data_IF_874524186968
#
_entry.id   IF_874524186968
#
_cell.length_a   1.000
_cell.length_b   1.000
_cell.length_c   1.000
_cell.angle_alpha   90.00
_cell.angle_beta   90.00
_cell.angle_gamma   90.00
#
_symmetry.space_group_name_H-M   'P 1'
#
loop_
_entity.id
_entity.type
_entity.pdbx_description
1 polymer ?
#
# COMPACT_ATOMS: atom_id res chain seq x y z
N UNK A 1 -36.58 -16.52 -19.44
CA UNK A 1 -36.09 -17.09 -18.59
C UNK A 1 -34.55 -17.18 -19.49
N UNK A 2 -33.70 -15.92 -18.61
CA UNK A 2 -32.18 -16.69 -18.65
C UNK A 2 -31.62 -14.70 -17.99
N UNK A 3 -31.70 -14.99 -17.04
CA UNK A 3 -30.55 -13.77 -16.10
C UNK A 3 -29.60 -14.68 -15.42
N UNK A 4 -28.34 -15.04 -16.32
CA UNK A 4 -27.03 -15.61 -15.63
C UNK A 4 -26.20 -14.32 -15.24
N UNK A 5 -26.60 -14.29 -14.03
CA UNK A 5 -25.96 -13.24 -12.80
C UNK A 5 -24.15 -13.94 -13.13
N UNK A 6 -23.60 -13.01 -14.13
CA UNK A 6 -22.29 -12.50 -14.12
C UNK A 6 -21.62 -12.48 -13.03
N UNK A 7 -21.03 -13.60 -12.29
CA UNK A 7 -20.63 -13.28 -10.94
C UNK A 7 -19.29 -12.93 -11.34
N UNK A 8 -19.14 -11.81 -11.46
CA UNK A 8 -17.69 -11.15 -11.34
C UNK A 8 -16.66 -11.78 -10.39
N UNK A 9 -15.68 -12.13 -11.19
CA UNK A 9 -14.46 -12.75 -10.31
C UNK A 9 -14.19 -11.92 -9.02
N UNK A 10 -14.72 -11.98 -7.63
CA UNK A 10 -13.88 -11.58 -6.55
C UNK A 10 -12.99 -10.93 -6.63
N UNK A 11 -12.10 -10.16 -7.35
CA UNK A 11 -10.70 -9.48 -7.98
C UNK A 11 -10.42 -8.54 -6.84
N UNK A 12 -9.52 -9.14 -6.15
CA UNK A 12 -9.03 -8.33 -5.00
C UNK A 12 -8.76 -7.49 -5.45
N UNK A 13 -8.86 -5.92 -4.71
CA UNK A 13 -8.19 -4.39 -5.18
C UNK A 13 -7.12 -4.99 -5.35
N UNK A 14 -6.53 -3.54 -6.46
CA UNK A 14 -5.29 -3.63 -6.97
C UNK A 14 -4.17 -3.26 -5.82
N UNK A 15 -4.72 -2.45 -4.81
CA UNK A 15 -3.83 -1.77 -3.21
C UNK A 15 -3.35 -3.18 -2.70
N UNK A 16 -4.49 -4.20 -3.16
CA UNK A 16 -4.23 -5.57 -1.90
C UNK A 16 -3.65 -6.54 -2.67
N UNK A 17 -3.04 -6.21 -3.96
CA UNK A 17 -1.79 -6.96 -4.48
C UNK A 17 -0.74 -6.97 -4.29
N UNK A 18 -0.32 -8.47 -3.87
CA UNK A 18 1.40 -8.57 -4.03
C UNK A 18 2.06 -8.12 -5.15
N UNK A 19 2.93 -6.91 -5.34
CA UNK A 19 2.92 -6.73 -6.78
C UNK A 19 4.40 -6.64 -7.19
N UNK A 20 5.11 -6.44 -6.07
CA UNK A 20 6.91 -6.20 -6.48
C UNK A 20 7.59 -7.23 -6.37
N UNK A 21 7.67 -8.69 -5.70
CA UNK A 21 8.35 -9.41 -5.13
C UNK A 21 8.61 -10.95 -6.03
N UNK A 22 9.92 -10.73 -6.32
CA UNK A 22 10.27 -12.01 -6.96
C UNK A 22 10.34 -12.67 -6.57
N UNK A 23 9.54 -14.55 -7.06
CA UNK A 23 9.86 -15.66 -6.70
C UNK A 23 10.86 -15.69 -5.80
N UNK A 24 12.40 -15.62 -6.60
CA UNK A 24 13.42 -15.74 -5.91
C UNK A 24 14.07 -15.44 -4.96
N UNK A 25 13.68 -13.99 -4.42
CA UNK A 25 13.50 -13.13 -3.14
C UNK A 25 12.86 -13.79 -2.55
N UNK A 26 11.32 -14.18 -2.35
CA UNK A 26 10.51 -15.39 -1.24
C UNK A 26 10.86 -16.50 -1.22
N UNK A 27 11.25 -17.24 -1.83
CA UNK A 27 12.04 -18.47 -1.35
C UNK A 27 13.37 -17.73 -0.61
N UNK A 28 14.33 -17.14 -1.15
CA UNK A 28 15.48 -16.94 0.07
C UNK A 28 14.74 -16.78 1.09
N UNK A 29 13.97 -15.63 1.11
CA UNK A 29 13.53 -14.91 2.32
C UNK A 29 13.06 -16.00 3.32
N UNK A 30 12.31 -16.75 2.74
CA UNK A 30 11.51 -18.05 3.63
C UNK A 30 12.55 -19.13 3.93
N UNK A 31 13.36 -18.94 3.20
CA UNK A 31 14.90 -20.45 3.53
C UNK A 31 14.93 -19.74 4.39
N UNK A 32 15.41 -18.62 4.44
CA UNK A 32 16.43 -17.52 5.79
C UNK A 32 15.66 -17.64 6.81
N UNK A 33 14.21 -17.11 6.91
CA UNK A 33 13.11 -17.39 7.75
C UNK A 33 13.12 -18.27 8.54
N UNK A 34 12.94 -19.65 8.07
CA UNK A 34 13.07 -21.16 8.46
C UNK A 34 14.25 -21.21 8.96
N UNK A 35 15.80 -20.98 8.43
CA UNK A 35 16.91 -21.92 8.94
C UNK A 35 16.97 -21.03 10.51
N UNK A 36 16.79 -19.28 10.39
CA UNK A 36 16.41 -18.77 11.93
C UNK A 36 15.56 -19.47 13.15
N UNK A 37 14.60 -19.68 12.30
CA UNK A 37 13.45 -20.14 13.20
C UNK A 37 13.82 -21.77 13.81
N UNK A 38 14.26 -22.55 13.00
CA UNK A 38 14.98 -23.66 13.62
C UNK A 38 16.14 -23.75 14.47
N UNK A 39 17.00 -22.86 14.11
CA UNK A 39 18.25 -22.35 14.95
C UNK A 39 17.58 -21.78 16.46
N UNK A 40 16.95 -21.18 16.28
CA UNK A 40 16.17 -20.42 17.76
C UNK A 40 15.32 -21.90 18.41
N UNK A 41 14.62 -22.65 17.57
CA UNK A 41 13.79 -23.75 18.08
C UNK A 41 15.70 -24.82 19.09
N UNK A 42 15.69 -24.97 18.61
CA UNK A 42 17.10 -25.91 18.65
C UNK A 42 17.68 -25.30 20.03
N UNK A 43 17.74 -23.96 19.59
CA UNK A 43 18.53 -24.14 21.17
C UNK A 43 17.71 -23.48 22.18
N UNK A 44 16.57 -23.86 21.97
CA UNK A 44 15.55 -23.94 23.34
C UNK A 44 15.18 -22.03 23.78
N UNK A 45 15.15 -21.22 22.42
CA UNK A 45 15.19 -19.89 22.95
C UNK A 45 13.45 -19.47 22.99
N UNK A 46 12.96 -18.62 23.79
CA UNK A 46 11.63 -18.19 24.09
C UNK A 46 11.14 -17.95 22.64
N UNK A 47 9.60 -18.13 22.89
CA UNK A 47 8.60 -18.40 22.04
C UNK A 47 8.72 -17.28 20.88
N UNK A 48 8.83 -15.49 22.45
CA UNK A 48 8.71 -14.57 21.46
C UNK A 48 10.49 -14.42 20.28
N UNK A 49 11.32 -15.26 21.24
CA UNK A 49 12.65 -14.91 20.24
C UNK A 49 12.49 -15.67 19.04
N UNK A 50 11.84 -16.34 19.12
CA UNK A 50 11.61 -17.82 17.76
C UNK A 50 10.69 -16.47 16.76
N UNK A 51 9.78 -16.18 17.63
CA UNK A 51 8.62 -15.51 15.93
C UNK A 51 9.13 -14.19 15.98
N UNK A 52 10.34 -13.59 16.79
CA UNK A 52 10.71 -12.25 15.90
C UNK A 52 11.83 -12.77 14.96
N UNK A 53 12.88 -13.65 15.13
CA UNK A 53 13.47 -14.27 14.67
C UNK A 53 12.77 -14.66 13.04
N UNK A 54 11.88 -15.38 13.41
CA UNK A 54 10.60 -16.13 12.35
C UNK A 54 10.64 -14.59 11.07
N UNK A 55 10.11 -13.59 11.84
CA UNK A 55 9.58 -12.44 11.06
C UNK A 55 10.46 -11.36 10.32
N UNK A 56 12.04 -11.54 11.01
CA UNK A 56 12.72 -10.47 10.98
C UNK A 56 13.10 -10.53 9.30
N UNK A 57 13.44 -11.76 8.88
CA UNK A 57 13.73 -11.56 7.24
C UNK A 57 12.82 -10.75 6.10
N UNK A 58 11.50 -11.32 6.95
CA UNK A 58 10.63 -10.55 6.29
C UNK A 58 9.68 -9.61 6.16
N UNK A 59 10.57 -8.18 7.34
CA UNK A 59 10.45 -7.26 7.81
C UNK A 59 10.98 -6.25 6.47
N UNK A 60 12.13 -6.92 5.92
CA UNK A 60 12.35 -5.98 4.70
C UNK A 60 12.01 -6.35 3.58
N UNK A 61 11.79 -7.23 3.22
CA UNK A 61 10.31 -7.47 1.98
C UNK A 61 9.08 -6.94 2.48
N UNK A 62 8.47 -6.99 3.41
CA UNK A 62 7.26 -5.70 4.24
C UNK A 62 7.37 -4.20 3.77
N UNK A 63 8.61 -3.81 3.70
CA UNK A 63 9.31 -2.41 3.87
C UNK A 63 9.27 -1.71 2.33
N UNK A 64 9.74 -2.70 1.03
CA UNK A 64 9.51 -2.94 -0.33
C UNK A 64 8.08 -2.63 -0.54
N UNK A 65 7.43 -3.92 -0.34
CA UNK A 65 6.15 -3.70 -0.91
C UNK A 65 5.59 -2.73 -0.37
N UNK A 66 5.75 -1.84 0.66
CA UNK A 66 4.56 -0.60 1.86
C UNK A 66 5.44 0.65 0.96
N UNK A 67 6.96 0.76 0.29
CA UNK A 67 7.40 1.78 -0.24
C UNK A 67 6.49 1.74 -1.47
N UNK A 68 6.27 0.68 -2.26
CA UNK A 68 6.52 0.86 -3.70
C UNK A 68 4.18 1.11 -3.35
N UNK A 69 3.73 0.71 -2.94
CA UNK A 69 2.16 0.85 -2.69
C UNK A 69 2.03 2.05 -1.68
N UNK A 70 3.10 2.64 -1.24
CA UNK A 70 3.57 4.28 -0.81
C UNK A 70 2.99 5.39 -2.06
N UNK A 71 4.14 4.46 -3.12
CA UNK A 71 4.76 5.61 -4.14
C UNK A 71 3.09 5.29 -4.88
N UNK A 72 2.50 4.29 -5.47
CA UNK A 72 1.29 4.18 -6.31
C UNK A 72 -0.19 4.39 -5.57
N UNK A 73 -0.55 4.45 -4.29
CA UNK A 73 -1.68 4.62 -3.61
C UNK A 73 -1.24 5.53 -2.42
N UNK A 74 -0.11 6.09 -2.38
CA UNK A 74 0.24 7.23 -1.43
C UNK A 74 -0.53 6.77 -0.14
N UNK A 75 -1.38 7.62 0.55
CA UNK A 75 -1.84 7.51 2.23
C UNK A 75 -2.54 5.82 1.92
N UNK A 76 -3.54 5.85 0.95
CA UNK A 76 -3.85 4.59 1.31
C UNK A 76 -3.03 3.26 1.92
N UNK A 77 -1.45 3.35 1.57
CA UNK A 77 -0.76 2.09 2.26
C UNK A 77 -0.51 2.62 3.65
N UNK A 78 -0.41 3.39 3.97
CA UNK A 78 -0.32 3.89 5.53
C UNK A 78 -2.10 3.18 5.84
N UNK A 79 -2.97 3.45 5.94
CA UNK A 79 -4.16 2.59 6.08
C UNK A 79 -4.04 1.47 6.19
N UNK A 80 -3.13 0.89 5.26
CA UNK A 80 -3.52 -0.84 4.67
C UNK A 80 -1.96 -1.32 5.93
N UNK A 81 -1.13 -0.71 5.98
CA UNK A 81 -0.31 -1.17 7.25
C UNK A 81 -0.86 -1.31 8.87
N UNK A 82 -1.20 0.01 9.08
CA UNK A 82 -2.15 0.32 10.20
C UNK A 82 -3.41 -0.77 10.51
N UNK A 83 -3.88 -1.01 9.15
CA UNK A 83 -5.03 -2.16 9.34
C UNK A 83 -3.77 -3.95 10.07
N UNK A 84 -2.50 -4.00 8.89
CA UNK A 84 -2.21 -5.20 9.70
C UNK A 84 -1.89 -4.80 10.99
N UNK A 85 -1.39 -3.90 11.12
CA UNK A 85 -0.98 -3.81 12.56
C UNK A 85 -1.87 -3.70 13.72
N UNK A 86 -2.82 -3.59 13.25
CA UNK A 86 -4.14 -3.63 14.25
C UNK A 86 -4.50 -5.04 14.37
N UNK A 87 -4.54 -5.58 13.41
CA UNK A 87 -5.01 -6.89 13.23
C UNK A 87 -4.22 -8.16 13.98
N UNK A 88 -2.70 -7.64 13.81
CA UNK A 88 -1.55 -8.32 14.56
C UNK A 88 -1.86 -8.40 15.88
N UNK A 89 -2.31 -7.58 16.53
CA UNK A 89 -2.30 -6.67 18.18
C UNK A 89 -3.84 -7.22 18.37
N UNK A 90 -4.63 -7.34 17.68
CA UNK A 90 -6.09 -8.31 17.78
C UNK A 90 -5.66 -9.55 17.89
N UNK A 91 -4.57 -10.07 17.22
CA UNK A 91 -4.53 -11.49 16.95
C UNK A 91 -3.61 -12.01 18.21
N UNK A 92 -3.18 -11.16 18.64
CA UNK A 92 -1.69 -11.54 20.25
C UNK A 92 -3.25 -11.70 21.52
N UNK A 93 -4.04 -10.35 21.64
CA UNK A 93 -4.65 -10.62 22.90
C UNK A 93 -5.81 -11.89 22.18
N UNK A 94 -6.31 -12.40 21.13
CA UNK A 94 -6.95 -13.38 20.66
C UNK A 94 -6.65 -14.63 21.12
N UNK A 95 -5.02 -14.85 21.22
CA UNK A 95 -3.99 -15.83 22.03
C UNK A 95 -4.19 -15.78 22.98
N UNK A 96 -4.23 -14.59 23.70
CA UNK A 96 -4.58 -14.64 25.36
C UNK A 96 -5.50 -15.23 26.03
N UNK A 97 -6.80 -14.42 25.05
CA UNK A 97 -8.44 -15.08 25.49
C UNK A 97 -8.44 -16.36 25.43
N UNK A 98 -7.91 -17.47 24.08
CA UNK A 98 -7.49 -18.36 24.08
C UNK A 98 -7.15 -19.36 25.28
N UNK A 99 -6.05 -18.81 25.79
CA UNK A 99 -5.34 -19.27 26.69
C UNK A 99 -5.85 -18.94 27.95
N UNK A 100 -6.32 -18.32 28.28
CA UNK A 100 -7.18 -17.84 29.46
C UNK A 100 -8.95 -18.84 29.71
N UNK A 101 -8.97 -19.42 28.49
CA UNK A 101 -10.29 -20.34 28.64
C UNK A 101 -9.70 -21.23 28.67
N UNK A 102 -8.39 -22.10 28.07
CA UNK A 102 -7.57 -22.84 27.87
C UNK A 102 -7.34 -23.93 29.19
N UNK A 103 -7.00 -22.27 29.99
CA UNK A 103 -5.97 -22.73 31.63
C UNK A 103 -7.50 -22.27 32.56
N UNK A 104 -8.36 -22.08 32.68
CA UNK A 104 -9.52 -22.02 33.28
C UNK A 104 -9.67 -20.79 34.57
N UNK A 105 -8.94 -19.48 33.42
CA UNK A 105 -8.60 -18.24 34.11
C UNK A 105 -7.51 -18.12 34.39
N UNK A 106 -6.97 -18.88 34.62
CA UNK A 106 -5.15 -18.58 35.14
C UNK A 106 -4.32 -17.94 34.26
N UNK A 107 -3.94 -16.58 34.78
CA UNK A 107 -3.46 -15.00 34.20
C UNK A 107 -2.16 -15.23 33.76
N UNK A 108 -1.70 -15.87 35.28
CA UNK A 108 -0.13 -16.48 34.95
C UNK A 108 0.34 -17.22 34.30
N UNK A 109 -0.56 -18.02 32.97
CA UNK A 109 -0.08 -18.54 32.44
C UNK A 109 -0.96 -18.27 30.63
N UNK A 110 -1.33 -16.93 30.64
CA UNK A 110 -2.06 -16.64 29.62
C UNK A 110 -1.31 -15.13 29.47
N UNK A 111 -0.71 -15.33 28.72
CA UNK A 111 0.40 -13.94 28.58
C UNK A 111 0.37 -13.87 26.37
N UNK A 112 -0.41 -14.15 25.80
CA UNK A 112 -0.58 -14.11 24.74
C UNK A 112 0.92 -14.64 23.73
N UNK A 113 1.47 -14.12 22.62
CA UNK A 113 2.52 -14.46 21.63
C UNK A 113 3.74 -13.66 22.54
N UNK A 114 3.35 -12.17 22.87
CA UNK A 114 4.64 -11.35 23.33
C UNK A 114 4.56 -10.55 25.04
N UNK A 115 4.30 -12.24 25.59
CA UNK A 115 3.61 -12.01 27.16
C UNK A 115 4.32 -11.19 27.64
N UNK A 116 5.72 -10.64 27.54
CA UNK A 116 6.91 -9.98 27.86
C UNK A 116 6.42 -8.36 28.06
N UNK A 117 5.73 -7.76 26.95
CA UNK A 117 5.35 -6.72 26.38
C UNK A 117 3.77 -5.95 27.48
N UNK A 118 2.68 -7.19 28.19
CA UNK A 118 1.99 -6.58 29.17
C UNK A 118 2.09 -6.03 30.34
N UNK A 119 2.62 -4.39 30.10
CA UNK A 119 2.95 -3.81 31.49
C UNK A 119 2.20 -2.51 30.73
N UNK A 120 1.69 -1.63 31.37
CA UNK A 120 1.01 -1.22 31.36
C UNK A 120 1.34 0.15 30.49
N UNK A 121 2.37 -0.14 30.44
CA UNK A 121 3.39 1.59 29.75
C UNK A 121 3.71 1.22 28.45
N UNK A 122 3.19 -0.23 27.74
CA UNK A 122 3.54 -0.66 26.49
C UNK A 122 2.13 -0.11 26.20
N UNK A 123 0.78 -0.50 27.16
CA UNK A 123 -0.56 -0.51 26.65
C UNK A 123 -0.64 0.99 26.19
N UNK A 124 -0.56 1.97 27.03
CA UNK A 124 -0.18 3.65 26.85
C UNK A 124 0.37 3.96 25.79
N UNK A 125 1.56 3.27 25.49
CA UNK A 125 2.61 3.84 24.36
C UNK A 125 1.69 3.38 22.89
N UNK A 126 1.34 2.15 23.20
CA UNK A 126 0.17 1.61 21.58
C UNK A 126 -0.69 2.07 21.93
N UNK A 127 -1.64 1.94 22.59
CA UNK A 127 -2.92 3.10 22.14
C UNK A 127 -2.97 4.36 22.14
N UNK A 128 -1.96 5.16 22.30
CA UNK A 128 -1.84 6.68 22.04
C UNK A 128 -1.42 6.65 20.75
N UNK A 129 -0.74 5.50 20.00
CA UNK A 129 0.05 5.56 18.46
C UNK A 129 -1.25 5.14 17.52
N UNK A 130 -1.78 4.10 18.29
CA UNK A 130 -3.14 3.87 17.96
C UNK A 130 -4.00 5.12 17.37
N UNK A 131 -4.25 6.01 18.75
CA UNK A 131 -5.09 6.98 18.88
C UNK A 131 -4.74 8.16 17.30
N UNK A 132 -3.34 8.40 17.57
CA UNK A 132 -2.66 9.48 16.92
C UNK A 132 -2.63 9.00 15.21
N UNK A 133 -2.48 7.34 15.39
CA UNK A 133 -3.03 7.28 13.65
C UNK A 133 -4.13 7.38 13.38
N UNK A 134 -5.42 7.02 13.93
CA UNK A 134 -6.63 6.81 13.73
C UNK A 134 -6.78 8.60 13.13
N UNK A 135 -6.75 9.43 14.14
CA UNK A 135 -6.48 11.16 14.13
C UNK A 135 -5.86 11.37 13.10
N UNK A 136 -4.96 10.91 12.33
CA UNK A 136 -3.72 11.47 10.97
C UNK A 136 -4.77 10.65 10.31
N UNK A 137 -5.62 9.88 9.63
CA UNK A 137 -6.10 8.78 9.41
C UNK A 137 -7.71 9.41 9.11
N UNK A 138 -8.21 10.21 9.75
CA UNK A 138 -9.23 10.97 9.93
C UNK A 138 -9.58 12.13 9.59
N UNK A 139 -7.86 12.83 9.73
CA UNK A 139 -7.80 14.35 8.92
C UNK A 139 -7.68 14.21 7.47
N UNK A 140 -7.03 12.87 6.96
CA UNK A 140 -6.61 12.55 5.71
C UNK A 140 -8.14 12.21 4.48
N UNK A 141 -8.78 11.44 5.32
CA UNK A 141 -10.14 10.59 5.35
C UNK A 141 -11.29 11.12 6.02
N UNK A 142 -11.68 12.34 6.00
CA UNK A 142 -12.97 13.05 6.91
C UNK A 142 -13.89 12.93 6.63
N UNK A 143 -14.30 12.56 5.29
CA UNK A 143 -15.79 12.19 4.95
C UNK A 143 -15.82 10.40 5.52
N UNK A 144 -14.65 9.70 5.63
CA UNK A 144 -15.01 7.99 5.85
C UNK A 144 -15.57 8.43 7.63
N UNK A 145 -17.08 7.83 7.73
CA UNK A 145 -17.74 7.92 8.73
C UNK A 145 -17.38 6.58 9.76
N UNK A 146 -16.69 5.93 8.88
CA UNK A 146 -16.32 4.31 9.88
C UNK A 146 -15.39 4.88 10.79
N UNK A 147 -14.15 5.46 10.30
CA UNK A 147 -12.86 6.26 10.99
C UNK A 147 -13.43 6.68 12.56
N UNK A 148 -14.56 8.09 12.15
CA UNK A 148 -15.22 8.16 13.50
C UNK A 148 -15.68 7.50 14.41
N UNK A 149 -16.09 6.75 13.78
CA UNK A 149 -16.47 4.91 14.83
C UNK A 149 -15.80 4.37 15.93
N UNK A 150 -14.43 4.11 15.04
CA UNK A 150 -13.37 3.67 15.14
C UNK A 150 -12.24 4.64 16.12
N UNK A 151 -12.40 6.13 16.17
CA UNK A 151 -11.53 6.91 17.08
C UNK A 151 -12.59 7.22 18.24
N UNK A 152 -13.86 6.99 18.13
CA UNK A 152 -14.72 6.97 19.29
C UNK A 152 -14.14 5.91 20.31
N UNK A 153 -14.58 4.33 20.11
CA UNK A 153 -13.90 3.60 20.66
C UNK A 153 -12.15 3.54 20.96
N UNK A 154 -11.11 3.87 20.10
CA UNK A 154 -9.89 4.01 20.68
C UNK A 154 -9.85 5.50 21.41
N UNK A 155 -10.55 6.29 21.38
CA UNK A 155 -10.43 7.03 22.49
C UNK A 155 -11.10 6.61 23.78
N UNK A 156 -12.05 5.84 23.79
CA UNK A 156 -12.56 5.07 25.26
C UNK A 156 -11.36 3.93 25.46
N UNK A 157 -11.20 3.40 24.99
CA UNK A 157 -9.79 2.37 25.02
C UNK A 157 -8.61 3.25 25.62
N UNK A 158 -8.22 4.32 25.30
CA UNK A 158 -6.75 5.02 25.40
C UNK A 158 -7.41 5.54 26.84
N UNK A 159 -8.52 6.25 27.26
CA UNK A 159 -8.75 6.98 28.42
C UNK A 159 -8.95 5.45 29.49
N UNK A 160 -8.87 4.46 28.93
CA UNK A 160 -8.63 3.29 30.35
C UNK A 160 -7.58 3.04 30.76
N UNK A 161 -6.48 3.29 29.53
CA UNK A 161 -5.18 2.83 29.57
C UNK A 161 -4.67 4.18 30.28
N UNK A 162 -4.80 5.02 30.01
CA UNK A 162 -4.23 6.71 30.78
C UNK A 162 -4.84 6.78 32.01
N UNK A 163 -5.73 6.25 31.98
CA UNK A 163 -6.20 6.13 34.12
C UNK A 163 -5.29 4.98 34.75
N UNK A 164 -5.11 3.73 34.29
CA UNK A 164 -4.58 2.96 34.34
C UNK A 164 -2.96 3.06 34.74
N UNK A 165 -2.67 3.77 33.99
CA UNK A 165 -0.78 4.35 33.78
C UNK A 165 -0.66 5.31 35.19
N UNK A 166 -1.74 6.50 35.31
CA UNK A 166 -1.93 7.31 36.27
C UNK A 166 -1.88 7.14 37.70
N UNK A 167 -2.92 5.60 37.82
CA UNK A 167 -3.20 5.55 39.05
C UNK A 167 -1.18 4.46 39.50
N UNK A 168 -1.15 3.43 38.44
CA UNK A 168 0.39 3.04 38.62
C UNK A 168 1.45 3.88 38.95
N UNK A 169 1.43 4.76 38.59
CA UNK A 169 2.59 5.90 38.73
C UNK A 169 2.69 6.75 39.93
N UNK A 170 1.62 7.33 40.40
CA UNK A 170 1.03 8.32 41.46
C UNK A 170 0.28 7.31 42.43
N UNK A 171 -0.46 6.64 42.71
CA UNK A 171 -0.87 5.49 44.02
C UNK A 171 -0.84 4.55 43.29
N UNK A 172 0.81 3.49 43.68
CA UNK A 172 0.80 2.48 43.25
C UNK A 172 -0.07 1.34 44.40
N UNK A 173 -0.18 1.98 46.07
CA UNK A 173 -0.89 1.11 46.75
C UNK A 173 -2.54 1.19 46.31
N UNK A 174 -3.03 2.15 45.56
CA UNK A 174 -4.61 2.23 45.13
C UNK A 174 -4.22 0.84 44.03
N UNK A 175 -3.32 0.91 42.94
CA UNK A 175 -3.14 0.37 41.82
C UNK A 175 -3.60 -1.23 42.44
N UNK A 176 -2.69 -1.75 43.26
CA UNK A 176 -2.81 -3.25 44.03
C UNK A 176 -4.25 -3.59 44.49
N UNK A 177 -4.41 -2.51 45.27
CA UNK A 177 -5.40 -2.97 46.27
C UNK A 177 -7.12 -2.77 45.52
N UNK A 178 -6.89 -2.40 43.87
CA UNK A 178 -8.66 -2.33 43.80
C UNK A 178 -8.44 -1.82 42.29
N UNK A 179 -7.45 -0.63 42.13
CA UNK A 179 -7.13 0.51 40.69
C UNK A 179 -7.04 -0.25 39.57
N UNK A 180 -6.33 -1.75 39.95
CA UNK A 180 -6.81 -2.75 38.46
C UNK A 180 -7.88 -2.65 37.79
N UNK A 181 -8.62 -2.63 38.30
CA UNK A 181 -10.15 -2.68 37.82
C UNK A 181 -9.85 -1.31 36.39
N UNK A 182 -9.68 -0.38 36.47
CA UNK A 182 -9.55 0.58 35.80
C UNK A 182 -10.61 1.50 36.05
N UNK A 183 -11.87 1.62 34.79
CA UNK A 183 -12.44 2.40 34.82
C UNK A 183 -13.77 1.84 34.62
N UNK A 184 -13.45 1.13 33.29
CA UNK A 184 -14.87 0.16 32.95
C UNK A 184 -14.57 -1.06 33.02
N UNK A 185 -13.37 -1.59 33.89
CA UNK A 185 -12.95 -2.97 34.09
C UNK A 185 -14.05 -3.48 35.20
N UNK A 186 -14.63 -4.89 35.02
CA UNK A 186 -15.09 -5.32 36.62
C UNK A 186 -14.99 -4.91 38.16
N UNK A 187 -15.94 -3.90 38.98
CA UNK A 187 -15.47 -3.06 39.86
C UNK A 187 -14.54 -2.03 39.95
N UNK A 188 -14.55 -2.01 38.63
CA UNK A 188 -13.46 -0.23 38.39
C UNK A 188 -14.28 1.24 38.56
N UNK A 189 -14.20 2.10 38.18
CA UNK A 189 -14.56 3.53 38.83
C UNK A 189 -16.30 3.68 38.02
N UNK A 190 -16.43 3.21 36.67
CA UNK A 190 -17.65 2.91 36.39
C UNK A 190 -18.47 1.93 36.13
N UNK A 191 -17.61 0.81 35.84
CA UNK A 191 -17.28 -0.15 36.29
C UNK A 191 -18.31 -1.06 34.89
N UNK A 192 -18.07 -2.75 34.78
CA UNK A 192 -18.98 -3.26 33.77
C UNK A 192 -18.69 -4.42 34.13
N UNK A 193 -19.34 -5.70 33.41
CA UNK A 193 -19.70 -6.58 33.41
C UNK A 193 -18.25 -7.82 33.00
N UNK A 194 -17.42 -7.16 32.37
CA UNK A 194 -15.97 -7.68 31.71
C UNK A 194 -14.88 -7.85 32.60
N UNK A 195 -14.13 -8.35 33.26
CA UNK A 195 -12.96 -8.73 33.51
C UNK A 195 -11.92 -7.92 32.62
N UNK A 196 -10.80 -7.35 32.79
CA UNK A 196 -9.70 -6.36 31.99
C UNK A 196 -9.24 -6.84 30.87
N UNK A 197 -8.78 -8.81 31.07
CA UNK A 197 -8.51 -8.84 29.91
C UNK A 197 -9.53 -9.14 28.19
N UNK A 198 -10.91 -9.47 29.29
CA UNK A 198 -11.92 -9.61 28.09
C UNK A 198 -12.72 -8.17 27.89
N UNK A 199 -12.40 -7.36 28.61
CA UNK A 199 -12.38 -5.51 28.27
C UNK A 199 -11.82 -5.22 27.69
N UNK A 200 -10.17 -5.39 27.64
CA UNK A 200 -9.12 -5.12 26.35
C UNK A 200 -9.18 -5.84 25.14
N UNK A 201 -9.70 -7.34 25.49
CA UNK A 201 -10.74 -7.86 23.98
C UNK A 201 -11.36 -7.17 22.90
N UNK A 202 -12.21 -6.55 23.51
CA UNK A 202 -13.53 -5.88 23.62
C UNK A 202 -13.41 -4.71 22.76
N UNK A 203 -12.44 -4.05 23.64
CA UNK A 203 -11.98 -2.59 23.13
C UNK A 203 -11.09 -2.65 21.67
N UNK A 204 -10.18 -3.58 21.78
CA UNK A 204 -9.72 -4.13 20.55
C UNK A 204 -10.58 -4.38 19.13
N UNK A 205 -11.34 -5.58 19.64
CA UNK A 205 -12.56 -5.79 18.81
C UNK A 205 -13.14 -4.62 18.01
N UNK A 206 -13.86 -3.62 18.74
CA UNK A 206 -14.48 -2.31 18.71
C UNK A 206 -14.09 -1.65 17.77
N UNK A 207 -12.64 -1.23 18.37
CA UNK A 207 -11.44 -0.49 17.28
C UNK A 207 -11.59 -1.16 15.68
N UNK A 208 -10.64 -2.43 15.79
CA UNK A 208 -10.46 -3.30 14.62
C UNK A 208 -11.59 -2.98 13.62
N UNK A 209 -12.93 -3.33 14.24
CA UNK A 209 -13.84 -3.86 13.30
C UNK A 209 -14.34 -2.37 12.13
N UNK A 210 -14.68 -1.62 12.99
CA UNK A 210 -14.86 -0.25 11.90
C UNK A 210 -13.94 0.47 11.63
N UNK A 211 -12.37 -0.23 11.55
CA UNK A 211 -11.24 0.44 11.08
C UNK A 211 -10.92 -0.46 9.77
N UNK A 212 -11.24 -1.49 9.79
CA UNK A 212 -11.41 -2.78 8.55
C UNK A 212 -12.79 -2.19 7.87
N UNK A 213 -13.69 -1.85 8.13
CA UNK A 213 -14.60 -1.21 7.29
C UNK A 213 -14.54 0.10 6.71
N UNK A 214 -13.54 1.19 7.68
CA UNK A 214 -13.63 2.03 6.88
C UNK A 214 -12.55 1.88 5.60
N UNK A 215 -11.26 0.71 6.11
CA UNK A 215 -10.17 0.60 5.09
C UNK A 215 -11.12 0.14 3.33
N UNK A 216 -11.80 -1.04 3.95
CA UNK A 216 -12.56 -1.65 2.59
C UNK A 216 -13.37 -0.11 2.19
N UNK A 217 -14.16 0.30 2.46
CA UNK A 217 -14.61 2.16 1.77
C UNK A 217 -13.47 2.90 1.14
N UNK A 218 -12.59 2.85 2.04
CA UNK A 218 -11.29 3.94 1.14
C UNK A 218 -10.90 3.37 -0.01
N UNK A 219 -10.67 2.09 0.09
CA UNK A 219 -10.23 1.17 -1.11
C UNK A 219 -10.57 1.22 -1.70
N UNK A 220 -12.13 1.28 -2.32
CA UNK A 220 -12.68 1.76 -3.48
C UNK A 220 -12.73 2.60 -3.97
N UNK A 221 -11.27 4.09 -3.55
CA UNK A 221 -11.45 5.48 -3.72
C UNK A 221 -9.94 5.45 -4.23
N UNK A 222 -9.23 4.30 -4.13
CA UNK A 222 -8.12 4.12 -4.15
C UNK A 222 -7.30 4.20 -5.68
N UNK A 223 -6.69 4.78 -6.33
CA UNK A 223 -6.22 5.15 -7.69
C UNK A 223 -4.75 5.37 -7.41
N UNK A 224 -3.83 4.98 -9.18
CA UNK A 224 -2.37 5.13 -9.06
C UNK A 224 -2.11 6.31 -9.14
N UNK A 225 -1.08 7.09 -8.46
CA UNK A 225 -0.58 8.03 -8.06
C UNK A 225 0.29 8.63 -9.60
N UNK A 226 1.01 7.19 -10.42
CA UNK A 226 1.62 8.02 -11.49
C UNK A 226 0.54 7.96 -12.68
N UNK A 227 -0.37 7.87 -12.70
CA UNK A 227 -1.98 7.90 -13.82
C UNK A 227 -2.03 8.75 -12.93
N UNK A 228 -2.32 9.67 -11.92
CA UNK A 228 -3.17 10.45 -11.66
C UNK A 228 -1.75 11.68 -11.58
N UNK A 229 -0.68 11.41 -12.01
CA UNK A 229 0.66 12.77 -12.29
C UNK A 229 0.49 12.74 -14.07
N UNK A 230 0.21 11.84 -14.54
CA UNK A 230 0.29 11.64 -16.19
C UNK A 230 -0.90 12.23 -16.53
N UNK A 231 -2.07 11.83 -16.33
CA UNK A 231 -2.99 12.45 -16.56
C UNK A 231 -3.50 13.43 -15.79
N UNK A 232 -3.36 14.74 -15.17
CA UNK A 232 -3.76 15.46 -14.17
C UNK A 232 -5.20 16.00 -14.10
N UNK A 233 -5.65 15.94 -15.25
CA UNK A 233 -7.74 16.31 -15.51
C UNK A 233 -8.20 15.59 -15.44
N UNK A 234 -7.56 14.01 -14.93
CA UNK A 234 -9.02 13.20 -15.01
C UNK A 234 -9.65 13.21 -13.92
N UNK A 235 -10.90 13.03 -13.69
CA UNK A 235 -11.51 12.91 -12.53
C UNK A 235 -11.10 12.00 -11.17
N UNK A 236 -12.30 11.79 -10.11
CA UNK A 236 -11.41 10.81 -9.44
C UNK A 236 -11.82 9.65 -10.03
N UNK A 237 -13.32 9.63 -10.31
CA UNK A 237 -13.89 7.99 -10.24
C UNK A 237 -13.62 7.69 -11.99
N UNK A 238 -12.61 8.32 -13.13
CA UNK A 238 -11.74 8.06 -14.36
C UNK A 238 -10.39 7.61 -13.59
N UNK A 239 -9.98 8.11 -12.47
CA UNK A 239 -8.87 7.84 -12.17
C UNK A 239 -9.22 6.36 -11.74
N UNK A 240 -9.81 5.84 -10.45
CA UNK A 240 -9.87 4.75 -10.03
C UNK A 240 -10.77 3.80 -11.25
N UNK A 241 -11.63 3.97 -11.76
CA UNK A 241 -12.13 2.80 -13.19
C UNK A 241 -10.24 2.54 -13.84
N UNK A 242 -9.89 3.45 -14.13
CA UNK A 242 -8.45 2.91 -15.15
C UNK A 242 -7.44 2.91 -14.07
N UNK A 243 -7.37 3.04 -13.13
CA UNK A 243 -6.29 1.96 -11.86
C UNK A 243 -6.77 0.79 -11.82
N UNK A 244 -8.11 0.31 -12.25
CA UNK A 244 -8.47 -1.08 -11.97
C UNK A 244 -8.03 -1.79 -13.06
N UNK A 245 -7.84 -1.26 -14.33
CA UNK A 245 -7.07 -1.97 -15.48
C UNK A 245 -5.91 -1.68 -16.24
N UNK A 246 -4.81 -1.28 -14.99
CA UNK A 246 -3.74 -0.81 -15.40
C UNK A 246 -2.77 -2.71 -14.83
N UNK A 247 -1.75 -2.73 -15.72
CA UNK A 247 -1.10 -3.63 -16.06
C UNK A 247 0.02 -3.24 -15.59
N UNK A 248 1.15 -3.83 -14.41
CA UNK A 248 2.38 -3.75 -14.83
C UNK A 248 3.38 -3.85 -15.99
N UNK A 249 4.12 -3.55 -16.26
CA UNK A 249 5.01 -3.73 -17.72
C UNK A 249 6.60 -3.77 -16.68
N UNK A 250 7.57 -4.90 -16.64
CA UNK A 250 9.48 -4.58 -16.51
C UNK A 250 9.84 -4.57 -17.90
N UNK A 251 10.26 -3.81 -17.82
CA UNK A 251 11.47 -3.56 -19.47
C UNK A 251 13.12 -3.30 -19.01
N UNK A 252 14.13 -4.26 -19.44
CA UNK A 252 15.38 -4.34 -19.44
C UNK A 252 15.85 -3.36 -20.37
N UNK A 253 16.97 -3.04 -20.12
CA UNK A 253 18.08 -1.96 -21.20
C UNK A 253 17.89 -2.46 -22.20
N UNK A 254 17.51 -2.15 -23.43
CA UNK A 254 17.69 -2.17 -24.65
C UNK A 254 16.23 -3.12 -25.30
N UNK A 255 15.05 -3.11 -24.23
CA UNK A 255 13.39 -3.52 -25.12
C UNK A 255 12.92 -2.02 -25.52
N UNK A 256 12.47 -2.80 -26.48
CA UNK A 256 11.68 -1.74 -27.11
C UNK A 256 10.39 -1.98 -27.02
N UNK A 257 9.47 -0.96 -26.50
CA UNK A 257 8.39 -1.03 -25.97
C UNK A 257 7.02 -0.32 -27.07
N UNK A 258 7.48 0.35 -28.10
CA UNK A 258 7.02 0.56 -29.35
C UNK A 258 7.90 1.16 -30.27
N UNK A 259 7.35 0.79 -31.82
CA UNK A 259 8.33 0.88 -32.84
C UNK A 259 7.42 2.25 -33.65
N UNK A 260 8.52 3.05 -34.27
CA UNK A 260 8.48 3.90 -34.97
C UNK A 260 7.48 3.91 -36.23
N UNK A 261 6.25 4.50 -36.48
CA UNK A 261 5.65 4.29 -37.68
C UNK A 261 4.68 3.09 -37.48
N UNK A 262 4.65 2.30 -36.38
CA UNK A 262 3.60 1.55 -36.45
C UNK A 262 2.73 1.29 -35.25
N UNK A 263 1.50 0.98 -34.99
CA UNK A 263 0.60 1.27 -34.31
C UNK A 263 0.97 0.96 -33.04
N UNK A 264 0.48 1.16 -31.71
CA UNK A 264 0.90 0.95 -30.23
C UNK A 264 -0.45 -0.27 -29.87
N UNK A 265 -0.45 -0.96 -29.25
CA UNK A 265 -1.41 -1.89 -28.45
C UNK A 265 -1.58 -1.58 -27.01
N UNK A 266 -0.77 -0.88 -26.53
CA UNK A 266 -0.95 0.21 -24.91
C UNK A 266 -0.40 1.49 -25.06
N UNK A 267 -0.90 1.89 -24.27
CA UNK A 267 -0.53 3.55 -23.51
C UNK A 267 0.40 2.97 -22.20
N UNK A 268 1.52 3.69 -21.68
CA UNK A 268 2.88 3.13 -20.92
C UNK A 268 3.03 4.38 -20.33
N UNK A 269 2.97 4.50 -18.77
CA UNK A 269 3.68 5.04 -18.22
C UNK A 269 4.45 4.94 -17.26
N UNK A 270 5.57 5.39 -17.29
CA UNK A 270 6.84 5.03 -16.74
C UNK A 270 6.50 5.30 -15.15
N UNK A 271 6.84 4.27 -14.14
CA UNK A 271 6.46 4.37 -13.07
C UNK A 271 8.24 4.13 -11.97
N UNK A 272 9.09 3.71 -12.78
CA UNK A 272 10.70 3.80 -12.29
C UNK A 272 11.44 3.32 -13.60
N UNK A 273 12.69 4.01 -13.36
CA UNK A 273 13.46 3.47 -14.75
C UNK A 273 13.84 4.67 -15.96
N UNK A 274 14.34 4.36 -17.32
CA UNK A 274 14.25 5.75 -18.22
C UNK A 274 13.72 5.39 -19.45
N UNK A 275 13.19 5.80 -20.53
CA UNK A 275 13.12 5.11 -21.54
C UNK A 275 13.99 6.42 -22.76
N UNK A 276 14.64 6.10 -23.64
CA UNK A 276 14.75 7.29 -24.73
C UNK A 276 13.48 7.13 -25.94
N UNK A 277 13.57 8.02 -26.91
CA UNK A 277 12.81 8.19 -27.58
C UNK A 277 13.97 8.19 -28.93
N UNK A 278 13.12 7.00 -30.23
CA UNK A 278 14.65 7.50 -31.07
C UNK A 278 13.70 7.30 -32.46
N UNK A 279 14.09 8.28 -33.50
CA UNK A 279 13.63 8.15 -34.68
C UNK A 279 14.89 8.11 -35.80
N UNK A 280 14.55 7.10 -36.67
CA UNK A 280 15.62 7.05 -37.52
C UNK A 280 15.73 8.09 -39.12
N UNK A 281 16.71 8.82 -38.87
CA UNK A 281 16.60 9.46 -40.22
C UNK A 281 16.80 9.68 -41.61
N UNK A 282 16.89 10.25 -42.39
CA UNK A 282 16.79 9.63 -43.98
C UNK A 282 17.65 9.05 -44.45
N UNK A 283 19.16 9.33 -43.42
CA UNK A 283 20.10 8.45 -43.76
C UNK A 283 20.82 7.05 -43.46
N UNK A 284 19.31 6.99 -42.61
CA UNK A 284 19.02 5.55 -41.94
C UNK A 284 19.81 5.45 -40.35
N UNK A 285 20.62 5.89 -39.95
CA UNK A 285 20.78 6.04 -38.43
C UNK A 285 19.55 6.38 -37.36
N UNK A 286 19.84 5.60 -36.46
CA UNK A 286 19.09 6.34 -35.22
C UNK A 286 19.68 7.87 -34.54
N UNK A 287 18.33 8.79 -34.21
CA UNK A 287 18.76 9.86 -33.22
C UNK A 287 17.62 9.00 -32.42
N UNK A 288 18.07 10.11 -31.10
CA UNK A 288 17.19 10.10 -29.81
C UNK A 288 16.78 11.37 -29.81
N UNK A 289 15.55 11.46 -29.52
CA UNK A 289 14.89 12.67 -29.97
C UNK A 289 14.28 13.43 -28.44
N UNK A 290 14.35 12.59 -27.84
CA UNK A 290 13.99 12.38 -26.19
C UNK A 290 14.34 11.21 -24.95
N UNK A 291 14.38 11.60 -24.05
CA UNK A 291 14.61 10.74 -22.72
C UNK A 291 13.38 11.00 -21.43
N UNK A 292 12.83 10.04 -21.43
CA UNK A 292 11.68 9.94 -20.70
C UNK A 292 11.48 9.28 -19.48
N UNK A 293 11.53 9.82 -18.16
CA UNK A 293 11.99 9.19 -16.86
C UNK A 293 10.11 9.38 -16.03
N UNK A 294 10.15 8.91 -14.85
CA UNK A 294 9.06 8.69 -14.18
C UNK A 294 7.90 9.76 -14.21
N UNK A 295 6.69 9.07 -14.38
CA UNK A 295 5.21 10.15 -14.12
C UNK A 295 5.40 10.59 -16.12
N UNK A 296 6.41 10.39 -16.39
CA UNK A 296 5.84 10.67 -17.95
C UNK A 296 5.82 9.02 -18.65
N UNK A 297 5.12 9.77 -19.89
CA UNK A 297 4.25 8.63 -21.06
C UNK A 297 4.36 8.47 -22.40
N UNK A 298 4.31 7.53 -22.94
CA UNK A 298 4.20 7.19 -24.23
C UNK A 298 3.26 6.05 -24.91
N UNK A 299 3.19 6.25 -26.34
CA UNK A 299 2.29 4.97 -27.01
C UNK A 299 1.01 5.57 -27.05
N UNK A 300 0.81 6.33 -26.69
CA UNK A 300 -0.80 7.25 -26.69
C UNK A 300 -0.82 7.74 -28.42
N UNK A 301 0.26 8.07 -28.83
CA UNK A 301 -0.10 8.43 -30.54
C UNK A 301 -0.51 7.29 -31.81
N UNK A 302 0.12 6.21 -31.32
CA UNK A 302 0.10 4.54 -31.93
C UNK A 302 -0.89 4.28 -32.02
N UNK A 303 -1.97 4.69 -30.95
CA UNK A 303 -3.38 4.09 -30.24
C UNK A 303 -4.46 5.22 -31.38
N UNK A 304 -3.81 6.17 -31.22
CA UNK A 304 -5.03 6.94 -31.77
C UNK A 304 -4.49 7.49 -33.16
N UNK A 305 -3.82 7.49 -33.65
CA UNK A 305 -3.34 7.84 -35.06
C UNK A 305 -2.73 6.50 -35.89
N UNK A 306 -2.57 5.74 -35.01
CA UNK A 306 -2.11 4.41 -36.22
C UNK A 306 -0.41 4.24 -36.14
N UNK A 307 0.12 5.30 -35.64
CA UNK A 307 1.42 5.18 -35.90
C UNK A 307 2.42 5.97 -34.78
N UNK A 308 3.42 5.49 -34.00
CA UNK A 308 3.97 6.27 -33.18
C UNK A 308 4.84 7.18 -34.04
N UNK A 309 5.71 8.15 -33.59
CA UNK A 309 6.34 9.32 -34.22
C UNK A 309 8.04 8.65 -33.46
N UNK A 310 7.73 7.89 -33.24
CA UNK A 310 9.72 7.45 -32.74
C UNK A 310 9.50 5.71 -31.89
N UNK A 311 10.71 5.52 -32.13
CA UNK A 311 10.85 4.30 -31.47
C UNK A 311 11.22 4.61 -30.01
N UNK A 312 10.39 3.61 -28.90
CA UNK A 312 10.73 4.21 -27.57
C UNK A 312 11.31 2.63 -26.77
N UNK A 313 12.46 2.89 -26.06
CA UNK A 313 13.20 1.76 -26.02
C UNK A 313 13.75 2.02 -24.51
N UNK A 314 14.20 1.19 -23.74
CA UNK A 314 14.57 0.89 -22.49
C UNK A 314 15.77 1.51 -22.46
N UNK A 315 16.24 2.51 -21.90
CA UNK A 315 18.03 2.74 -21.39
C UNK A 315 18.64 1.80 -20.09
N UNK A 316 17.89 1.67 -19.31
CA UNK A 316 18.00 0.60 -17.90
C UNK A 316 16.69 0.18 -17.72
N UNK A 317 17.12 -0.69 -16.42
CA UNK A 317 15.93 -1.55 -15.64
C UNK A 317 14.69 -0.57 -15.91
N UNK A 318 13.60 -1.00 -15.86
CA UNK A 318 12.30 -0.16 -16.44
C UNK A 318 10.92 -0.45 -15.40
N UNK A 319 10.66 0.47 -14.90
CA UNK A 319 8.68 -0.31 -14.26
C UNK A 319 8.34 0.53 -14.95
N UNK A 320 6.83 -0.23 -15.48
CA UNK A 320 6.09 0.94 -16.32
C UNK A 320 4.41 0.34 -15.83
N UNK A 321 3.42 1.15 -15.56
CA UNK A 321 2.18 0.65 -15.68
C UNK A 321 1.68 0.94 -17.31
N UNK A 322 0.79 -0.27 -17.86
CA UNK A 322 0.68 0.09 -19.32
C UNK A 322 -1.37 0.05 -19.32
N UNK A 323 -1.85 0.38 -19.66
CA UNK A 323 -3.27 0.69 -20.33
C UNK A 323 -3.48 0.42 -21.74
N UNK A 324 -4.17 -0.89 -22.07
CA UNK A 324 -4.55 -1.41 -23.23
C UNK A 324 -5.02 -0.37 -24.39
N UNK A 325 -4.92 -0.33 -25.69
CA UNK A 325 -5.50 0.54 -26.51
C UNK A 325 -7.04 0.59 -26.47
N UNK A 326 -7.93 -0.26 -26.30
CA UNK A 326 -9.10 -0.18 -26.00
C UNK A 326 -9.31 0.78 -24.88
N UNK A 327 -8.85 0.63 -23.49
CA UNK A 327 -9.82 1.71 -22.83
C UNK A 327 -8.96 2.59 -22.24
N UNK A 328 -7.49 2.95 -23.29
CA UNK A 328 -7.16 4.34 -23.64
C UNK A 328 -8.10 5.02 -24.08
N UNK A 329 -8.57 4.29 -25.46
CA UNK A 329 -9.02 5.19 -26.26
C UNK A 329 -10.32 5.42 -25.88
N UNK A 330 -11.44 4.26 -25.11
CA UNK A 330 -12.28 4.57 -24.33
C UNK A 330 -12.43 5.98 -22.83
N UNK A 331 -11.21 5.97 -22.50
CA UNK A 331 -10.83 6.74 -21.89
C UNK A 331 -10.95 8.19 -22.29
N UNK A 332 -10.25 8.30 -23.56
CA UNK A 332 -9.65 9.62 -24.79
C UNK A 332 -11.75 9.94 -24.98
N UNK A 333 -12.22 9.37 -25.27
CA UNK A 333 -13.58 9.87 -25.69
C UNK A 333 -14.31 10.33 -24.70
N UNK A 334 -14.42 10.35 -23.14
CA UNK A 334 -15.05 10.27 -22.37
C UNK A 334 -14.64 12.24 -21.70
N UNK A 335 -13.76 12.31 -22.10
CA UNK A 335 -12.99 13.12 -21.19
C UNK A 335 -12.14 14.29 -22.61
N UNK A 336 -12.88 15.47 -23.43
CA UNK A 336 -11.87 16.45 -24.22
C UNK A 336 -10.94 16.94 -23.55
N UNK A 337 -10.68 17.17 -22.10
CA UNK A 337 -8.96 18.09 -21.34
C UNK A 337 -8.35 17.12 -21.60
N UNK A 338 -8.63 15.96 -21.25
CA UNK A 338 -7.62 14.90 -21.05
C UNK A 338 -6.88 14.40 -22.32
N UNK A 339 -7.76 14.81 -23.50
CA UNK A 339 -7.24 14.62 -24.86
C UNK A 339 -6.37 16.03 -25.09
N UNK A 340 -6.48 17.07 -24.54
CA UNK A 340 -5.77 18.64 -24.61
C UNK A 340 -4.07 17.42 -24.63
N UNK A 341 -4.60 17.20 -23.02
CA UNK A 341 -3.38 16.92 -22.42
C UNK A 341 -2.00 16.22 -23.87
N UNK A 342 -2.74 14.99 -24.01
CA UNK A 342 -2.13 14.38 -24.81
C UNK A 342 -1.99 14.75 -26.59
N UNK A 343 -2.85 15.61 -26.94
CA UNK A 343 -2.30 16.97 -28.27
C UNK A 343 -1.27 17.67 -27.89
N UNK A 344 -1.04 18.34 -26.47
CA UNK A 344 0.23 19.08 -26.07
C UNK A 344 1.02 18.08 -26.60
N UNK A 345 1.28 17.08 -25.89
CA UNK A 345 2.29 15.60 -26.21
C UNK A 345 2.39 15.54 -27.43
N UNK A 346 1.66 15.56 -28.48
CA UNK A 346 1.55 15.16 -29.88
C UNK A 346 2.83 16.12 -30.55
N UNK A 347 1.88 17.33 -30.25
CA UNK A 347 2.42 18.55 -30.95
C UNK A 347 4.08 18.49 -30.36
N UNK A 348 4.55 18.37 -29.24
CA UNK A 348 6.21 18.52 -28.64
C UNK A 348 6.87 17.86 -29.48
N UNK A 349 6.46 16.33 -29.92
CA UNK A 349 6.91 15.46 -30.38
C UNK A 349 6.91 15.45 -31.64
N UNK A 350 6.06 16.22 -32.21
CA UNK A 350 6.21 16.15 -33.71
C UNK A 350 7.14 17.52 -33.95
N UNK A 351 7.66 18.43 -33.26
CA UNK A 351 8.47 19.51 -33.12
C UNK A 351 9.78 19.01 -33.16
N UNK A 352 10.21 18.13 -31.93
CA UNK A 352 11.37 17.65 -31.71
C UNK A 352 11.79 16.55 -33.05
N UNK A 353 10.57 16.02 -34.10
CA UNK A 353 10.75 15.18 -34.74
C UNK A 353 11.68 16.19 -36.14
N UNK A 354 11.18 17.02 -36.02
CA UNK A 354 11.58 17.44 -37.57
C UNK A 354 12.14 18.89 -37.40
N UNK A 355 12.52 19.06 -35.69
CA UNK A 355 13.64 19.92 -35.47
C UNK A 355 15.16 19.63 -35.38
N UNK A 356 15.21 20.17 -36.68
CA UNK A 356 16.99 20.03 -37.81
C UNK A 356 18.06 20.03 -36.62
N UNK A 357 18.03 18.89 -36.38
CA UNK A 357 19.76 18.79 -35.91
C UNK A 357 21.03 19.51 -37.05
N UNK A 358 21.52 20.56 -36.64
CA UNK A 358 22.69 21.15 -37.58
C UNK A 358 23.38 19.86 -37.39
N UNK A 359 24.23 19.14 -38.77
CA UNK A 359 24.75 18.67 -38.96
C UNK A 359 26.01 18.73 -37.82
N UNK A 360 26.27 17.86 -37.25
CA UNK A 360 28.34 18.16 -37.11
C UNK A 360 29.05 19.03 -38.09
N UNK A 361 29.39 19.80 -37.93
CA UNK A 361 30.06 20.76 -38.98
C UNK A 361 31.45 19.95 -38.96
N UNK A 362 31.77 19.25 -40.29
CA UNK A 362 32.80 18.50 -40.46
C UNK A 362 34.22 19.45 -40.06
N UNK A 363 34.80 18.60 -39.30
CA UNK A 363 36.10 19.47 -39.08
C UNK A 363 36.54 19.30 -40.28
N UNK A 364 37.12 20.29 -41.09
CA UNK A 364 37.08 20.59 -42.18
C UNK A 364 38.87 21.15 -42.10
N UNK A 365 40.11 20.56 -42.69
CA UNK A 365 41.56 21.45 -42.50
C UNK A 365 42.39 20.65 -42.14
#
# INVERSE_FOLDING_TARGET
MSRMTNLSRLTLPSVLQVQRLPLRVVIVTALLSYALQIGAIVQAQPLYVIVGLTLFPWIMVFAFEYIWKYEHYGFYAFMLAFVFLQLGHLGEHTVQIIQLNLTHGNLAKSHGIFGQLDLETVHVVWDSSVWVGLAICLYKFSRNRWLYVAFIFASLHEVEHLYLYYVYNFDRAFYFSGGLAGVMGYGGVIGSPLYRPYLHFFYNFLVVTPLLIAFIRQTTHAYDQYLARALPHLSETELVATTNRLQRVIARPGDVLVTEDEPSDRFYIITEGEVELVIKTPEGWERTVDRLGPSRFFGELGILTGKNPATARATKHTELIALDAHSFTELMKRDAVVRSDVEADMKRLHELKYATAAPPIPAGG
#
